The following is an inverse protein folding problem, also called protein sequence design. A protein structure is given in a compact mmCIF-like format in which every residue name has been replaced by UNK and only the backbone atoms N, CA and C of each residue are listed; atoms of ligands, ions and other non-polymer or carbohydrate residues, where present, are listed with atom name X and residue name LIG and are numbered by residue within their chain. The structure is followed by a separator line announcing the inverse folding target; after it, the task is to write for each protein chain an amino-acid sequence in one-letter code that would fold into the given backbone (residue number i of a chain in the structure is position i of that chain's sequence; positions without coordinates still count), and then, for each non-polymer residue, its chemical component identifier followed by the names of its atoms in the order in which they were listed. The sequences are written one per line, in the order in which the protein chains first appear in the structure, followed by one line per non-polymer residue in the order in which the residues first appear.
data_IF_956357514309
#
_entry.id   IF_956357514309
#
_cell.length_a   1.000
_cell.length_b   1.000
_cell.length_c   1.000
_cell.angle_alpha   90.00
_cell.angle_beta   90.00
_cell.angle_gamma   90.00
#
_symmetry.space_group_name_H-M   'P 1'
#
loop_
_entity.id
_entity.type
_entity.pdbx_description
1 polymer ?
#
# COMPACT_ATOMS: atom_id res chain seq x y z
N UNK A 1 -5.13 25.53 0.06
CA UNK A 1 -3.65 24.57 0.22
C UNK A 1 -4.02 23.39 1.39
N UNK A 2 -4.14 22.25 0.80
CA UNK A 2 -4.68 20.67 1.23
C UNK A 2 -3.42 19.62 1.66
N UNK A 3 -3.19 18.79 2.56
CA UNK A 3 -2.60 17.78 2.71
C UNK A 3 -2.85 16.37 2.27
N UNK A 4 -2.69 15.70 1.27
CA UNK A 4 -3.36 14.38 0.98
C UNK A 4 -2.05 13.06 0.92
N UNK A 5 -2.70 12.70 1.27
CA UNK A 5 -2.20 11.05 1.48
C UNK A 5 -2.36 10.36 0.13
N UNK A 6 -2.16 9.44 -1.12
CA UNK A 6 -2.63 9.11 -2.17
C UNK A 6 -2.13 7.41 -2.14
N UNK A 7 -2.54 5.89 -1.73
CA UNK A 7 -2.40 5.10 -1.83
C UNK A 7 -3.27 4.32 -3.23
N UNK A 8 -1.98 4.07 -3.67
CA UNK A 8 -1.94 3.42 -4.76
C UNK A 8 -1.93 1.52 -4.85
N UNK A 9 -3.36 0.99 -5.68
CA UNK A 9 -3.62 -0.57 -5.87
C UNK A 9 -2.18 -0.93 -6.45
N UNK A 10 -2.89 -2.26 -6.91
CA UNK A 10 -2.10 -3.37 -7.59
C UNK A 10 -2.46 -3.03 -8.94
N UNK A 11 -3.56 -2.32 -9.06
CA UNK A 11 -3.74 -2.31 -10.48
C UNK A 11 -3.45 -1.00 -11.09
N UNK A 12 -2.65 -0.33 -10.06
CA UNK A 12 -1.73 0.68 -10.55
C UNK A 12 -0.34 0.51 -11.53
N UNK A 13 -0.08 -0.50 -10.82
CA UNK A 13 1.33 -1.19 -11.20
C UNK A 13 1.82 -2.03 -11.78
N UNK A 14 1.00 -2.39 -12.41
CA UNK A 14 0.80 -3.67 -13.62
C UNK A 14 1.69 -5.26 -12.65
N UNK A 15 2.39 -6.25 -13.62
CA UNK A 15 2.84 -7.64 -13.44
C UNK A 15 4.43 -7.00 -14.06
N UNK A 16 4.74 -6.42 -14.81
CA UNK A 16 5.96 -6.49 -15.10
C UNK A 16 6.41 -4.80 -15.18
N UNK A 17 7.67 -4.66 -15.84
CA UNK A 17 8.21 -3.35 -15.92
C UNK A 17 7.52 -2.49 -16.94
N UNK A 18 6.90 -3.00 -17.98
CA UNK A 18 6.18 -2.54 -19.15
C UNK A 18 4.80 -2.02 -18.67
N UNK A 19 4.28 -3.19 -18.56
CA UNK A 19 2.96 -2.74 -17.95
C UNK A 19 2.66 -1.46 -17.10
N UNK A 20 3.81 -1.37 -16.00
CA UNK A 20 3.73 -0.62 -14.92
C UNK A 20 4.22 0.82 -15.68
N UNK A 21 5.16 1.14 -16.39
CA UNK A 21 4.95 2.27 -16.86
C UNK A 21 3.90 2.73 -17.76
N UNK A 22 3.11 1.75 -18.59
CA UNK A 22 2.22 2.30 -18.93
C UNK A 22 0.61 3.04 -18.24
N UNK A 23 0.86 1.77 -17.12
CA UNK A 23 -0.17 2.20 -16.23
C UNK A 23 0.36 3.47 -15.58
N UNK A 24 1.15 3.97 -14.84
CA UNK A 24 1.70 5.11 -14.24
C UNK A 24 1.79 6.27 -15.05
N UNK A 25 1.17 5.93 -16.53
CA UNK A 25 1.13 7.43 -17.30
C UNK A 25 -0.43 7.76 -16.63
N UNK A 26 -1.46 6.84 -16.80
CA UNK A 26 -2.71 7.24 -16.62
C UNK A 26 -2.95 7.86 -15.22
N UNK A 27 -1.76 7.13 -14.07
CA UNK A 27 -1.81 7.64 -12.71
C UNK A 27 -1.25 8.98 -12.47
N UNK A 28 -0.30 8.89 -13.39
CA UNK A 28 0.25 10.47 -13.28
C UNK A 28 -0.69 11.66 -13.56
N UNK A 29 -1.15 11.20 -14.78
CA UNK A 29 -2.47 12.23 -15.45
C UNK A 29 -3.21 12.48 -14.51
N UNK A 30 -3.90 11.47 -13.92
CA UNK A 30 -5.16 11.52 -12.28
C UNK A 30 -4.51 12.22 -10.99
N UNK A 31 -3.08 12.02 -11.04
CA UNK A 31 -2.63 12.81 -9.78
C UNK A 31 -2.37 14.49 -10.18
N UNK A 32 -2.15 14.72 -11.45
CA UNK A 32 -1.64 16.10 -11.96
C UNK A 32 -2.57 17.43 -11.45
N UNK A 33 -3.66 17.07 -11.29
CA UNK A 33 -4.78 18.14 -10.19
C UNK A 33 -4.42 18.79 -9.28
N UNK A 34 -4.29 17.98 -8.85
CA UNK A 34 -3.74 18.22 -7.24
C UNK A 34 -1.71 19.12 -7.03
N UNK A 35 -1.04 18.19 -7.88
CA UNK A 35 -0.11 18.75 -8.47
C UNK A 35 0.15 20.35 -8.90
N UNK A 36 -0.79 20.81 -9.83
CA UNK A 36 -0.74 22.17 -9.98
C UNK A 36 -1.91 22.58 -9.43
N UNK A 37 -2.46 22.48 -8.34
CA UNK A 37 -3.44 23.06 -7.56
C UNK A 37 -2.11 23.54 -5.97
N UNK A 38 -0.92 23.33 -6.19
CA UNK A 38 0.23 22.53 -5.02
C UNK A 38 -0.75 22.39 -4.09
N UNK A 39 -0.88 21.25 -4.27
CA UNK A 39 -1.61 20.37 -2.82
C UNK A 39 -0.09 20.01 -2.14
N UNK A 40 -0.04 19.53 -0.89
CA UNK A 40 1.13 18.14 -0.33
C UNK A 40 0.61 17.11 -0.47
N UNK A 41 1.40 16.55 -1.35
CA UNK A 41 1.44 14.86 -1.83
C UNK A 41 2.02 14.13 -1.61
N UNK A 42 1.82 12.90 -0.60
CA UNK A 42 2.50 11.66 -0.27
C UNK A 42 1.91 10.70 -1.07
N UNK A 43 2.75 10.17 -1.64
CA UNK A 43 2.08 8.79 -2.53
C UNK A 43 2.54 8.02 -2.00
N UNK A 44 2.00 6.80 -1.68
CA UNK A 44 1.80 4.79 -0.90
C UNK A 44 1.62 4.00 -1.90
N UNK A 45 2.24 3.02 -2.32
CA UNK A 45 1.96 2.23 -2.93
C UNK A 45 2.12 0.92 -2.80
N UNK A 46 1.61 0.01 -3.29
CA UNK A 46 1.43 -1.33 -3.48
C UNK A 46 3.24 -2.23 -3.68
N UNK A 47 3.49 -3.02 -3.70
CA UNK A 47 4.12 -4.04 -4.32
C UNK A 47 4.04 -5.32 -4.74
N UNK A 48 2.95 -5.89 -4.14
CA UNK A 48 2.92 -7.40 -3.90
C UNK A 48 3.22 -8.45 -5.39
N UNK A 49 2.72 -7.84 -7.13
CA UNK A 49 3.43 -8.54 -7.77
C UNK A 49 4.93 -8.35 -7.92
N UNK A 50 5.64 -7.24 -7.58
CA UNK A 50 6.90 -6.57 -7.95
C UNK A 50 8.20 -7.25 -7.38
N UNK A 51 7.77 -7.39 -5.60
CA UNK A 51 8.11 -7.87 -4.05
C UNK A 51 8.53 -9.39 -4.73
N UNK A 52 6.94 -9.88 -5.09
CA UNK A 52 7.12 -11.24 -5.53
C UNK A 52 8.20 -12.03 -6.56
N UNK A 53 8.20 -10.92 -7.49
CA UNK A 53 9.01 -11.21 -9.29
C UNK A 53 10.38 -10.83 -8.65
N UNK A 54 10.91 -10.15 -7.44
CA UNK A 54 12.46 -9.90 -7.06
C UNK A 54 12.57 -11.12 -6.68
N UNK A 55 11.88 -11.34 -5.54
CA UNK A 55 11.87 -12.30 -4.72
C UNK A 55 12.38 -14.20 -5.52
N UNK A 56 11.83 -14.18 -6.34
CA UNK A 56 11.55 -15.26 -7.16
C UNK A 56 12.77 -14.80 -7.92
N UNK A 57 13.01 -14.35 -8.66
CA UNK A 57 14.29 -14.20 -8.99
C UNK A 57 15.68 -14.24 -8.21
N UNK A 58 15.71 -13.79 -7.61
CA UNK A 58 16.79 -14.49 -6.29
C UNK A 58 16.38 -16.01 -6.34
N UNK A 59 14.99 -16.79 -5.86
CA UNK A 59 15.41 -17.94 -5.44
C UNK A 59 15.58 -18.79 -5.90
N UNK A 60 15.36 -18.62 -7.60
CA UNK A 60 15.66 -19.70 -8.51
C UNK A 60 16.84 -19.37 -9.23
N UNK A 61 18.14 -18.43 -8.73
CA UNK A 61 18.82 -18.19 -9.36
C UNK A 61 19.93 -19.53 -8.69
N UNK A 62 21.21 -20.01 -9.59
CA UNK A 62 21.95 -20.39 -9.12
C UNK A 62 23.41 -20.00 -8.62
N UNK A 63 23.16 -18.61 -9.14
CA UNK A 63 24.74 -17.70 -9.56
C UNK A 63 24.19 -17.09 -8.55
N UNK A 64 23.49 -16.78 -7.54
CA UNK A 64 23.44 -15.22 -6.96
C UNK A 64 23.04 -15.60 -5.39
N UNK A 65 23.50 -14.95 -4.24
CA UNK A 65 22.75 -15.38 -2.92
C UNK A 65 21.28 -15.03 -3.09
N UNK A 66 20.84 -16.05 -2.13
CA UNK A 66 19.14 -16.08 -1.70
C UNK A 66 19.32 -14.39 -1.03
N UNK A 67 17.67 -13.83 -1.57
CA UNK A 67 17.86 -11.80 -0.98
C UNK A 67 16.85 -12.27 0.21
N UNK A 68 17.20 -11.99 1.45
CA UNK A 68 15.72 -11.83 2.29
C UNK A 68 14.63 -11.14 2.00
N UNK A 69 13.64 -11.38 2.14
CA UNK A 69 12.62 -10.61 2.10
C UNK A 69 12.32 -9.26 2.32
N UNK A 70 12.73 -8.45 3.04
CA UNK A 70 12.88 -7.31 3.85
C UNK A 70 13.88 -6.48 2.34
N UNK A 71 14.96 -6.58 2.39
CA UNK A 71 15.92 -6.45 0.79
C UNK A 71 14.83 -6.56 -0.14
N UNK A 72 14.42 -7.44 -0.82
CA UNK A 72 13.25 -7.72 -1.59
C UNK A 72 12.64 -6.50 -1.38
N UNK A 73 11.96 -6.56 -0.15
CA UNK A 73 10.57 -5.04 -0.52
C UNK A 73 11.54 -3.65 -0.66
N UNK A 74 13.16 -3.24 0.20
CA UNK A 74 13.90 -1.98 -0.44
C UNK A 74 13.94 -1.81 -2.07
N UNK A 75 14.27 -3.14 -2.40
CA UNK A 75 14.56 -3.04 -3.97
C UNK A 75 13.35 -2.74 -4.83
N UNK A 76 12.38 -3.63 -4.20
CA UNK A 76 10.76 -3.27 -5.13
C UNK A 76 10.18 -1.10 -4.90
N UNK A 77 10.90 -1.15 -3.63
CA UNK A 77 10.61 0.67 -3.42
C UNK A 77 11.27 1.42 -4.59
N UNK A 78 12.94 1.23 -4.89
CA UNK A 78 13.93 1.67 -5.54
C UNK A 78 12.94 1.35 -7.38
N UNK A 79 12.41 0.54 -7.15
CA UNK A 79 12.26 0.36 -8.85
C UNK A 79 10.59 0.76 -9.29
N UNK A 80 9.74 0.86 -8.07
CA UNK A 80 8.47 1.05 -8.19
C UNK A 80 8.19 2.72 -8.04
N UNK A 81 9.16 3.42 -7.46
CA UNK A 81 9.16 4.97 -6.91
C UNK A 81 9.98 5.08 -8.52
N UNK A 82 11.03 4.62 -8.70
CA UNK A 82 11.80 5.07 -9.92
C UNK A 82 10.87 5.70 -11.41
N UNK A 83 9.99 4.74 -11.41
CA UNK A 83 8.81 4.52 -12.24
C UNK A 83 7.61 5.32 -11.91
N UNK A 84 7.54 6.03 -10.35
CA UNK A 84 6.30 6.74 -10.38
C UNK A 84 7.04 8.62 -10.75
N UNK A 85 8.00 8.73 -9.83
CA UNK A 85 9.22 9.82 -10.34
C UNK A 85 9.14 9.84 -11.70
N UNK A 86 8.93 9.15 -12.84
CA UNK A 86 9.62 9.48 -13.97
C UNK A 86 8.60 9.37 -14.86
N UNK A 87 6.74 9.06 -14.64
CA UNK A 87 5.76 9.30 -14.96
C UNK A 87 5.31 10.91 -14.84
N UNK A 88 5.16 10.74 -13.52
CA UNK A 88 4.96 12.41 -12.96
C UNK A 88 5.82 13.25 -13.52
N UNK A 89 6.96 13.00 -13.38
CA UNK A 89 8.12 14.44 -13.91
C UNK A 89 7.88 14.87 -15.35
N UNK A 90 7.60 13.54 -16.23
CA UNK A 90 7.05 13.35 -17.74
C UNK A 90 5.89 14.67 -17.54
N UNK A 91 4.90 13.82 -17.31
CA UNK A 91 3.62 14.64 -17.25
C UNK A 91 3.68 16.15 -16.78
N UNK A 92 4.23 16.63 -16.00
CA UNK A 92 4.67 17.96 -15.33
C UNK A 92 5.51 18.55 -16.53
N UNK A 93 6.42 17.93 -17.05
CA UNK A 93 7.16 18.79 -18.25
C UNK A 93 6.49 19.26 -19.50
N UNK A 94 5.59 17.95 -19.89
CA UNK A 94 4.45 18.18 -21.43
C UNK A 94 3.96 19.27 -20.70
N UNK A 95 3.60 19.98 -19.83
CA UNK A 95 2.50 20.95 -19.21
C UNK A 95 3.46 21.99 -18.66
N UNK A 96 4.70 22.34 -19.25
CA UNK A 96 5.77 22.98 -18.55
C UNK A 96 5.10 23.69 -17.13
N UNK A 97 5.46 22.86 -16.26
CA UNK A 97 5.24 23.05 -15.14
C UNK A 97 6.62 22.45 -14.20
N UNK A 98 7.04 22.81 -13.23
CA UNK A 98 8.06 21.90 -12.19
C UNK A 98 7.88 21.88 -10.68
N UNK A 99 8.22 20.82 -10.44
CA UNK A 99 7.80 20.72 -9.06
C UNK A 99 8.78 19.28 -8.36
N UNK A 100 9.64 19.50 -7.61
CA UNK A 100 10.99 18.38 -7.10
C UNK A 100 9.93 17.33 -7.14
N UNK A 101 10.29 15.64 -6.95
CA UNK A 101 10.04 14.77 -6.72
C UNK A 101 10.74 13.59 -6.16
N UNK A 102 10.54 13.63 -4.88
CA UNK A 102 11.83 12.31 -4.09
C UNK A 102 10.75 11.33 -4.12
N UNK A 103 11.76 9.99 -4.24
CA UNK A 103 11.15 8.71 -3.76
C UNK A 103 12.09 8.80 -2.31
N UNK A 104 12.00 8.04 -1.17
CA UNK A 104 12.40 7.58 0.25
C UNK A 104 12.31 6.35 0.23
N UNK A 105 13.41 5.58 0.45
CA UNK A 105 13.33 4.52 0.86
C UNK A 105 13.46 4.14 2.29
N UNK A 106 12.15 3.91 2.72
CA UNK A 106 10.89 3.77 4.11
C UNK A 106 10.81 3.02 4.77
N UNK A 107 11.42 2.66 5.96
CA UNK A 107 11.15 1.62 7.20
C UNK A 107 9.85 1.95 8.13
N UNK A 108 9.36 1.05 8.25
CA UNK A 108 7.96 1.18 9.27
C UNK A 108 8.34 0.09 10.44
N UNK A 109 8.51 0.61 11.47
CA UNK A 109 8.38 0.27 12.77
C UNK A 109 6.80 -0.57 12.79
N UNK A 110 7.12 -2.20 13.52
CA UNK A 110 6.16 -3.07 13.70
C UNK A 110 6.55 -3.45 14.98
N UNK A 111 5.46 -4.21 16.22
CA UNK A 111 5.38 -4.50 17.25
C UNK A 111 6.23 -5.87 17.22
N UNK A 112 7.18 -6.37 17.60
CA UNK A 112 7.98 -7.84 17.54
C UNK A 112 6.49 -8.72 18.29
N UNK A 113 5.67 -8.20 19.45
CA UNK A 113 4.61 -9.23 19.92
C UNK A 113 3.62 -8.78 18.99
N UNK A 114 3.26 -8.17 17.99
CA UNK A 114 1.98 -8.35 17.07
C UNK A 114 1.76 -9.70 16.37
N UNK A 115 0.61 -9.92 17.09
CA UNK A 115 -0.13 -11.58 16.93
C UNK A 115 0.11 -11.97 15.24
N UNK A 116 -0.21 -11.28 14.46
CA UNK A 116 0.37 -11.64 12.88
C UNK A 116 1.53 -12.41 12.78
N UNK A 117 2.50 -12.30 14.06
CA UNK A 117 3.75 -12.63 13.98
C UNK A 117 3.80 -14.64 14.23
N UNK A 118 2.60 -14.64 15.33
CA UNK A 118 1.63 -16.19 15.80
C UNK A 118 1.13 -16.45 14.50
N UNK A 119 0.28 -15.88 13.60
CA UNK A 119 -0.30 -16.47 13.01
C UNK A 119 -0.07 -15.76 11.35
N UNK A 120 0.95 -16.47 10.65
CA UNK A 120 1.32 -15.39 9.14
C UNK A 120 0.48 -16.32 8.19
N UNK A 121 -0.36 -15.12 7.45
CA UNK A 121 -1.45 -15.28 6.56
C UNK A 121 -0.93 -14.43 5.27
N UNK A 122 -0.38 -13.69 5.35
CA UNK A 122 -0.20 -13.05 4.33
C UNK A 122 0.91 -14.43 2.99
N UNK A 123 0.08 -14.72 1.74
CA UNK A 123 1.13 -15.37 1.52
C UNK A 123 1.86 -14.76 0.06
N UNK A 124 3.10 -15.29 -0.01
CA UNK A 124 3.66 -14.36 -0.81
C UNK A 124 4.71 -15.23 -2.07
N UNK A 125 5.83 -14.98 -2.45
CA UNK A 125 6.82 -15.70 -3.20
C UNK A 125 6.01 -16.79 -4.35
N UNK A 126 6.61 -17.49 -4.75
CA UNK A 126 5.99 -18.48 -6.13
C UNK A 126 5.38 -19.61 -5.10
N UNK A 127 4.35 -20.25 -5.87
CA UNK A 127 4.00 -21.37 -5.76
C UNK A 127 4.67 -22.82 -5.37
N UNK A 128 4.52 -24.12 -4.61
CA UNK A 128 5.55 -25.10 -4.42
C UNK A 128 4.30 -26.31 -4.72
N UNK A 129 5.65 -27.23 -4.55
CA UNK A 129 4.45 -28.70 -4.75
C UNK A 129 4.35 -28.80 -3.05
N UNK A 130 3.51 -29.91 -2.61
CA UNK A 130 3.85 -30.38 -1.27
C UNK A 130 5.29 -30.92 -0.84
N UNK A 131 5.91 -31.24 -1.93
CA UNK A 131 6.99 -32.15 -1.26
C UNK A 131 8.07 -30.97 -1.01
N UNK A 132 7.81 -30.10 -2.23
CA UNK A 132 9.05 -28.89 -1.72
C UNK A 132 8.46 -27.91 -0.42
N UNK A 133 7.73 -27.62 -0.31
CA UNK A 133 6.76 -27.23 0.51
C UNK A 133 7.04 -27.90 2.14
N UNK A 134 7.27 -28.91 2.11
CA UNK A 134 7.35 -29.44 3.46
C UNK A 134 8.79 -29.96 3.58
N UNK A 135 10.24 -29.88 2.65
CA UNK A 135 11.03 -29.39 2.62
C UNK A 135 11.65 -27.75 3.20
N UNK A 136 11.03 -26.75 2.54
CA UNK A 136 10.88 -25.68 2.86
C UNK A 136 10.85 -25.01 4.42
N UNK A 137 9.47 -26.04 4.58
CA UNK A 137 9.31 -25.66 6.01
C UNK A 137 10.04 -26.43 7.70
N UNK A 138 10.84 -27.55 6.90
CA UNK A 138 11.78 -28.32 7.57
C UNK A 138 13.35 -27.38 7.78
N UNK A 139 13.35 -26.95 6.62
CA UNK A 139 15.14 -26.86 6.58
C UNK A 139 15.16 -24.96 6.82
N UNK A 140 14.18 -24.42 6.15
CA UNK A 140 14.00 -23.14 6.60
C UNK A 140 13.35 -22.23 7.76
N UNK A 141 12.20 -23.08 8.18
CA UNK A 141 11.55 -22.86 9.29
C UNK A 141 10.11 -21.95 8.57
N UNK A 142 9.81 -22.19 7.54
CA UNK A 142 9.04 -21.20 6.92
C UNK A 142 7.82 -22.23 7.20
N UNK A 143 6.87 -21.16 7.24
CA UNK A 143 4.89 -21.58 7.19
C UNK A 143 4.82 -21.37 5.66
N UNK A 144 4.06 -22.49 5.66
CA UNK A 144 3.44 -22.65 3.93
C UNK A 144 2.12 -22.91 4.12
N UNK A 145 1.22 -22.38 3.33
CA UNK A 145 -0.36 -22.99 3.62
C UNK A 145 -0.94 -23.01 1.44
N UNK A 146 -1.81 -24.26 1.44
CA UNK A 146 -2.46 -24.15 0.50
C UNK A 146 -3.14 -23.27 -0.28
N UNK A 147 -3.11 -22.43 -1.50
CA UNK A 147 -3.29 -21.68 -2.16
C UNK A 147 -4.41 -22.41 -3.00
N UNK A 148 -5.85 -22.48 -2.84
CA UNK A 148 -6.57 -22.63 -3.66
C UNK A 148 -6.73 -23.87 -4.93
N UNK A 149 -6.13 -24.76 -4.29
CA UNK A 149 -5.59 -25.82 -5.70
C UNK A 149 -4.43 -25.53 -6.07
N UNK A 150 -3.66 -24.57 -6.24
CA UNK A 150 -2.61 -23.74 -7.00
C UNK A 150 -1.16 -23.91 -6.55
N UNK A 151 -1.06 -24.96 -5.68
CA UNK A 151 0.03 -25.20 -4.91
C UNK A 151 0.30 -24.89 -3.27
N UNK A 152 1.08 -24.80 -2.71
CA UNK A 152 1.50 -24.37 -1.48
C UNK A 152 2.15 -22.82 -1.86
N UNK A 153 2.19 -21.84 -0.68
CA UNK A 153 3.19 -20.56 -0.94
C UNK A 153 3.20 -20.73 0.48
N UNK A 154 4.47 -19.56 0.66
CA UNK A 154 5.19 -18.91 2.06
C UNK A 154 4.58 -18.15 2.61
N UNK A 155 3.81 -18.02 3.29
CA UNK A 155 3.30 -17.10 4.16
C UNK A 155 4.10 -16.13 5.39
N UNK A 156 3.95 -14.83 5.64
CA UNK A 156 4.66 -14.04 6.73
C UNK A 156 3.17 -13.23 6.93
N UNK A 157 4.17 -12.75 8.08
CA UNK A 157 3.41 -11.86 9.19
C UNK A 157 2.59 -10.60 8.26
N UNK A 158 1.51 -10.22 8.94
CA UNK A 158 1.22 -8.91 8.53
C UNK A 158 0.59 -7.64 9.12
N UNK A 159 2.32 -7.93 10.02
CA UNK A 159 1.98 -6.31 11.50
C UNK A 159 1.16 -5.11 11.11
N UNK A 160 0.73 -4.91 12.01
CA UNK A 160 0.38 -3.27 12.15
C UNK A 160 1.47 -2.42 12.41
N UNK A 161 1.52 -0.94 11.22
CA UNK A 161 2.28 -0.33 11.20
C UNK A 161 2.55 0.73 12.28
N UNK A 162 3.32 0.82 13.21
CA UNK A 162 3.40 1.83 14.28
C UNK A 162 3.75 2.66 13.49
N UNK A 163 5.35 3.17 13.53
CA UNK A 163 5.27 4.54 13.01
C UNK A 163 6.32 4.64 11.69
N UNK A 164 6.87 5.34 10.77
CA UNK A 164 7.65 5.62 9.91
C UNK A 164 8.60 6.38 10.20
N UNK A 165 10.15 5.42 10.09
CA UNK A 165 11.48 5.64 10.43
C UNK A 165 11.84 7.11 10.27
N UNK A 166 11.59 6.93 8.68
CA UNK A 166 12.04 8.53 8.04
C UNK A 166 11.11 9.76 7.86
N UNK A 167 10.19 9.57 8.83
CA UNK A 167 9.32 10.81 8.83
C UNK A 167 9.65 11.65 8.82
N UNK A 168 10.55 12.35 9.61
CA UNK A 168 11.28 13.53 9.51
C UNK A 168 12.13 13.86 8.32
N UNK A 169 12.83 13.00 7.28
CA UNK A 169 12.36 13.19 6.38
C UNK A 169 11.86 13.47 5.27
N UNK A 170 10.58 13.02 5.17
CA UNK A 170 9.88 13.02 4.34
C UNK A 170 8.97 14.83 4.71
N UNK A 171 8.65 15.38 6.16
CA UNK A 171 7.85 15.98 6.67
C UNK A 171 9.12 17.43 5.78
N UNK A 172 10.26 16.88 6.07
CA UNK A 172 11.37 18.19 5.63
C UNK A 172 11.59 18.34 3.97
N UNK A 173 11.19 17.26 3.53
CA UNK A 173 10.74 17.42 2.13
C UNK A 173 9.46 17.88 1.51
N UNK A 174 8.30 17.79 2.05
CA UNK A 174 7.04 18.43 2.09
C UNK A 174 7.40 20.23 2.13
N UNK A 175 7.76 20.45 3.10
CA UNK A 175 8.22 21.66 3.10
C UNK A 175 8.55 22.67 2.60
N UNK A 176 9.36 21.93 1.70
CA UNK A 176 10.72 22.21 0.48
C UNK A 176 9.93 21.86 -0.87
N UNK A 177 8.54 22.18 -0.61
CA UNK A 177 7.40 21.91 -1.42
C UNK A 177 7.36 21.24 -2.45
N UNK A 178 8.20 19.42 -2.00
CA UNK A 178 8.05 18.27 -3.21
C UNK A 178 6.90 17.29 -2.79
N UNK A 179 6.99 16.74 -4.18
CA UNK A 179 5.88 15.63 -4.23
C UNK A 179 6.89 14.20 -3.26
N UNK A 180 6.16 13.45 -2.50
CA UNK A 180 7.19 12.45 -2.13
C UNK A 180 6.54 11.46 -2.31
N UNK A 181 7.60 10.28 -2.77
CA UNK A 181 6.58 9.12 -2.82
C UNK A 181 7.65 8.24 -1.42
N UNK A 182 6.99 7.50 -0.62
CA UNK A 182 7.46 6.94 0.36
C UNK A 182 6.53 5.74 0.92
N UNK A 183 6.96 4.82 2.33
CA UNK A 183 5.92 3.70 2.25
C UNK A 183 5.92 2.48 1.44
N UNK A 184 6.70 2.31 0.51
CA UNK A 184 6.64 1.56 -1.05
C UNK A 184 5.90 0.48 -0.38
N UNK A 185 5.25 -0.59 -1.04
CA UNK A 185 4.69 -1.59 -0.20
C UNK A 185 4.46 -1.93 0.82
N UNK A 186 3.86 -0.71 1.98
CA UNK A 186 3.95 -0.78 3.33
C UNK A 186 4.93 -0.45 4.05
N UNK A 187 6.00 -0.27 3.05
CA UNK A 187 7.52 0.05 3.86
C UNK A 187 8.30 -1.10 4.40
N UNK A 188 9.18 -1.19 4.43
CA UNK A 188 10.34 -2.17 5.31
C UNK A 188 10.10 -2.67 6.24
N UNK A 189 9.67 -3.82 6.88
CA UNK A 189 9.13 -3.90 8.28
C UNK A 189 10.59 -3.80 9.14
N UNK A 190 10.41 -2.93 9.87
CA UNK A 190 11.43 -3.55 11.16
C UNK A 190 11.06 -3.64 12.01
N UNK A 191 11.84 -3.93 13.44
CA UNK A 191 11.59 -4.14 14.66
C UNK A 191 12.83 -3.14 15.41
N UNK A 192 12.93 -2.81 16.63
CA UNK A 192 13.52 -2.40 17.56
C UNK A 192 13.93 -3.41 18.40
N UNK A 193 15.53 -3.92 18.59
CA UNK A 193 16.02 -5.15 19.68
C UNK A 193 16.91 -4.02 20.07
N UNK A 194 16.60 -3.32 21.48
CA UNK A 194 17.42 -2.62 22.01
C UNK A 194 17.63 -1.69 21.54
N UNK A 195 18.52 -1.01 21.01
CA UNK A 195 18.89 0.15 20.10
C UNK A 195 18.83 0.28 18.98
N UNK A 196 19.10 -0.81 18.15
CA UNK A 196 19.20 -1.29 16.50
C UNK A 196 17.97 -1.79 16.07
N UNK A 197 17.95 -0.96 14.80
CA UNK A 197 17.21 -1.42 13.91
C UNK A 197 17.22 -2.68 13.21
N UNK A 198 16.40 -3.58 13.11
CA UNK A 198 16.31 -4.99 12.27
C UNK A 198 15.08 -5.36 11.57
N UNK A 199 15.49 -5.57 10.32
CA UNK A 199 14.39 -5.94 9.16
C UNK A 199 14.14 -7.62 9.64
N UNK A 200 12.76 -7.77 9.45
CA UNK A 200 12.10 -8.79 9.63
C UNK A 200 11.55 -9.51 8.16
N UNK A 201 10.88 -10.63 8.54
CA UNK A 201 10.48 -11.23 7.10
C UNK A 201 8.56 -10.93 7.62
N UNK A 202 8.39 -9.31 6.45
CA UNK A 202 6.68 -9.52 6.89
C UNK A 202 6.48 -8.74 5.89
N UNK A 203 5.19 -8.50 5.64
CA UNK A 203 4.82 -7.67 4.66
C UNK A 203 3.41 -6.91 5.36
N UNK A 204 3.84 -5.01 5.58
CA UNK A 204 2.83 -4.34 6.18
C UNK A 204 1.87 -4.14 5.23
N UNK A 205 0.42 -4.53 5.56
CA UNK A 205 -0.79 -3.67 4.54
C UNK A 205 -0.06 -2.59 3.99
N UNK A 206 -0.21 -2.02 2.68
CA UNK A 206 0.04 -0.24 2.59
C UNK A 206 -0.76 0.63 2.52
N UNK A 207 -2.52 0.24 3.09
CA UNK A 207 -3.18 0.55 3.24
C UNK A 207 -3.84 1.21 4.66
N UNK A 208 -2.83 0.44 5.48
CA UNK A 208 -2.69 0.61 6.74
C UNK A 208 -1.36 1.41 6.99
N UNK A 209 -0.25 1.57 6.40
CA UNK A 209 0.53 2.28 6.11
C UNK A 209 0.20 3.64 5.20
N UNK A 210 -0.59 3.08 4.58
CA UNK A 210 -0.89 4.81 4.11
C UNK A 210 -1.88 5.60 5.32
N UNK A 211 -2.60 4.97 5.49
CA UNK A 211 -3.31 5.67 7.23
C UNK A 211 -2.30 6.10 8.54
N UNK A 212 -1.38 5.42 8.29
CA UNK A 212 -0.09 6.00 9.85
C UNK A 212 0.35 6.90 8.70
N UNK A 213 1.58 7.06 7.86
CA UNK A 213 1.63 8.19 7.14
C UNK A 213 0.65 9.34 6.93
N UNK A 214 -0.60 9.36 6.85
CA UNK A 214 -1.40 10.53 6.60
C UNK A 214 -1.40 11.02 8.14
N UNK A 215 -1.45 10.12 8.82
CA UNK A 215 -1.69 10.74 10.56
C UNK A 215 -0.42 11.28 10.63
N UNK A 216 0.75 10.67 10.48
CA UNK A 216 2.42 11.20 10.97
C UNK A 216 2.29 12.38 10.63
N UNK A 217 2.18 12.78 8.76
CA UNK A 217 2.53 14.11 8.33
C UNK A 217 0.91 15.13 8.77
N UNK A 218 0.14 14.50 9.26
CA UNK A 218 -1.14 15.53 9.61
C UNK A 218 -1.68 15.75 8.32
N UNK A 219 -2.31 14.48 7.51
CA UNK A 219 -2.95 14.94 6.41
C UNK A 219 -4.25 15.03 6.54
N UNK A 220 -5.03 16.39 5.58
CA UNK A 220 -5.73 16.71 5.66
C UNK A 220 -7.40 15.47 4.97
N UNK A 221 -6.44 14.67 4.32
CA UNK A 221 -7.78 13.22 3.27
C UNK A 221 -6.47 12.60 2.83
N UNK A 222 -7.05 11.07 3.20
CA UNK A 222 -6.21 9.98 2.84
C UNK A 222 -7.25 9.23 1.96
N UNK A 223 -6.74 9.14 0.83
CA UNK A 223 -7.51 8.26 -0.52
C UNK A 223 -6.86 7.40 -0.81
N UNK A 224 -7.56 6.52 -1.13
CA UNK A 224 -7.48 5.14 -1.96
C UNK A 224 -7.85 4.80 -3.33
N UNK A 225 -6.75 4.46 -3.74
CA UNK A 225 -7.31 4.22 -5.47
C UNK A 225 -7.05 2.77 -6.07
N UNK A 226 -8.70 2.18 -6.06
CA UNK A 226 -8.69 1.06 -6.23
C UNK A 226 -8.87 0.56 -7.33
N UNK A 227 -9.56 -0.70 -7.65
CA UNK A 227 -9.93 -1.14 -8.98
C UNK A 227 -11.51 -0.95 -9.01
N UNK A 228 -12.09 -0.79 -7.89
CA UNK A 228 -13.48 -0.13 -7.74
C UNK A 228 -14.34 1.19 -7.71
N UNK A 229 -14.96 1.47 -7.97
CA UNK A 229 -15.42 3.24 -8.25
C UNK A 229 -15.99 3.60 -6.58
N UNK A 230 -16.41 2.57 -6.08
CA UNK A 230 -17.40 2.98 -4.98
C UNK A 230 -17.24 1.35 -4.03
N UNK A 231 -17.06 1.67 -2.54
CA UNK A 231 -17.25 0.20 -1.44
C UNK A 231 -18.80 -0.25 -1.92
N UNK A 232 -19.13 -1.47 -2.30
CA UNK A 232 -20.08 -2.01 -2.41
C UNK A 232 -20.65 -2.80 -1.40
N UNK A 233 -21.86 -2.95 -0.90
CA UNK A 233 -22.74 -3.99 0.13
C UNK A 233 -23.03 -5.36 -0.98
N UNK A 234 -23.31 -6.02 -0.51
CA UNK A 234 -24.04 -7.50 -1.07
C UNK A 234 -22.93 -8.04 -2.60
N UNK A 235 -22.15 -7.24 -2.85
CA UNK A 235 -20.75 -7.23 -4.02
C UNK A 235 -20.84 -8.32 -4.73
N UNK A 236 -21.13 -8.63 -6.31
CA UNK A 236 -21.88 -9.18 -7.07
C UNK A 236 -22.74 -9.68 -7.08
N UNK A 237 -23.78 -9.11 -6.36
CA UNK A 237 -25.27 -10.22 -6.40
C UNK A 237 -26.19 -9.13 -7.02
N UNK A 238 -27.51 -9.66 -7.07
CA UNK A 238 -28.41 -8.63 -7.58
C UNK A 238 -28.92 -7.62 -6.08
N UNK A 239 -28.76 -8.12 -5.27
CA UNK A 239 -28.94 -7.04 -4.46
C UNK A 239 -27.64 -5.58 -4.05
N UNK A 240 -27.17 -5.70 -4.88
CA UNK A 240 -25.80 -5.02 -4.71
C UNK A 240 -25.76 -3.49 -4.23
N UNK A 241 -25.47 -2.90 -3.21
CA UNK A 241 -25.91 -1.40 -2.75
C UNK A 241 -24.52 -0.40 -2.74
N UNK A 242 -24.69 0.75 -3.53
CA UNK A 242 -23.60 1.69 -3.27
C UNK A 242 -23.31 2.69 -2.00
N UNK A 243 -21.82 1.93 -1.28
CA UNK A 243 -21.77 3.28 -0.20
C UNK A 243 -21.17 4.18 -0.89
N UNK A 244 -22.27 5.57 -0.64
CA UNK A 244 -21.47 6.87 -1.54
C UNK A 244 -20.68 7.37 -0.26
N UNK A 245 -21.17 7.53 0.30
CA UNK A 245 -21.22 7.81 1.85
C UNK A 245 -20.94 6.99 3.61
N UNK A 246 -20.54 6.81 4.66
CA UNK A 246 -20.30 5.80 5.79
C UNK A 246 -19.58 6.61 6.66
N UNK A 247 -20.09 6.90 7.77
CA UNK A 247 -19.74 6.76 9.16
C UNK A 247 -18.98 5.88 9.81
N UNK A 248 -17.88 6.45 10.43
CA UNK A 248 -17.36 5.12 10.89
C UNK A 248 -18.55 4.17 12.44
N UNK A 249 -19.50 4.67 12.86
CA UNK A 249 -20.47 4.03 13.18
C UNK A 249 -21.19 2.55 12.43
N UNK A 250 -21.73 3.38 11.25
CA UNK A 250 -21.96 2.08 10.46
C UNK A 250 -21.18 1.33 9.67
N UNK A 251 -20.18 1.99 9.39
CA UNK A 251 -19.08 0.89 8.85
C UNK A 251 -18.65 -0.17 10.51
N UNK A 252 -18.77 0.05 11.24
CA UNK A 252 -18.04 -0.97 12.45
C UNK A 252 -19.46 -1.91 12.05
N UNK A 253 -20.22 -1.78 12.32
CA UNK A 253 -21.59 -2.49 11.95
C UNK A 253 -21.93 -3.46 10.65
N UNK A 254 -21.97 -2.70 10.03
CA UNK A 254 -21.15 -3.23 8.37
C UNK A 254 -20.62 -4.02 8.72
N UNK A 255 -18.95 -3.91 9.35
CA UNK A 255 -18.35 -5.10 9.38
C UNK A 255 -18.84 -6.14 10.24
N UNK A 256 -19.68 -5.66 11.52
CA UNK A 256 -20.24 -7.13 12.09
C UNK A 256 -20.84 -7.84 11.52
N UNK A 257 -21.33 -7.37 10.34
CA UNK A 257 -22.40 -8.38 9.35
C UNK A 257 -21.76 -9.01 8.24
N UNK A 258 -20.13 -9.24 8.17
CA UNK A 258 -19.17 -9.36 7.07
C UNK A 258 -19.37 -9.25 5.99
N UNK A 259 -19.68 -7.85 5.63
CA UNK A 259 -20.22 -7.25 4.08
C UNK A 259 -18.70 -6.99 3.28
N UNK A 260 -17.74 -6.40 4.43
CA UNK A 260 -16.36 -6.51 3.92
C UNK A 260 -15.09 -7.91 3.38
N UNK A 261 -14.57 -7.96 2.78
CA UNK A 261 -14.08 -9.33 2.39
C UNK A 261 -12.38 -9.30 2.86
N UNK A 262 -11.62 -9.87 4.04
CA UNK A 262 -10.92 -9.63 4.44
C UNK A 262 -9.45 -9.86 3.70
N UNK A 263 -9.67 -10.45 2.69
CA UNK A 263 -7.99 -10.06 1.07
C UNK A 263 -8.42 -8.84 0.35
N UNK A 264 -9.21 -8.03 0.43
CA UNK A 264 -9.40 -7.11 -0.41
C UNK A 264 -9.80 -5.59 0.44
N UNK A 265 -10.91 -5.31 0.05
CA UNK A 265 -11.77 -4.52 0.71
C UNK A 265 -12.15 -4.19 2.64
N UNK A 266 -11.84 -4.88 3.16
CA UNK A 266 -11.74 -5.23 4.60
C UNK A 266 -10.40 -4.43 5.31
N UNK A 267 -9.33 -4.02 4.70
CA UNK A 267 -8.52 -3.27 5.26
C UNK A 267 -8.31 -1.90 4.54
N UNK A 268 -9.09 -2.26 3.72
CA UNK A 268 -9.03 -0.66 3.29
C UNK A 268 -10.08 0.22 4.35
N UNK A 269 -11.03 -0.19 4.57
CA UNK A 269 -12.13 0.21 5.50
C UNK A 269 -11.23 0.15 6.58
N UNK A 270 -10.67 -0.88 7.20
CA UNK A 270 -9.89 -0.43 8.72
C UNK A 270 -9.08 0.65 8.22
N UNK A 271 -8.13 0.81 7.58
CA UNK A 271 -7.31 1.60 7.27
C UNK A 271 -7.72 2.96 7.40
N UNK A 272 -8.89 3.72 6.48
CA UNK A 272 -9.36 4.55 6.26
C UNK A 272 -10.29 5.25 7.59
N UNK A 273 -10.81 4.43 9.02
CA UNK A 273 -11.53 3.98 9.90
C UNK A 273 -10.27 4.84 10.80
N UNK A 274 -9.31 3.59 10.61
CA UNK A 274 -7.93 4.01 11.33
C UNK A 274 -7.68 5.86 11.70
N UNK A 275 -7.48 5.99 10.06
CA UNK A 275 -7.37 7.47 9.68
C UNK A 275 -8.16 8.17 10.79
N UNK A 276 -9.65 8.04 10.15
CA UNK A 276 -10.96 8.81 10.35
C UNK A 276 -11.05 9.23 11.97
N UNK A 277 -10.64 8.16 12.38
CA UNK A 277 -10.51 7.84 14.23
C UNK A 277 -9.96 8.90 14.46
N UNK A 278 -8.34 8.72 13.95
CA UNK A 278 -7.06 9.37 15.10
C UNK A 278 -7.63 10.53 14.59
N UNK A 279 -7.76 11.55 13.22
CA UNK A 279 -7.94 13.11 13.02
C UNK A 279 -8.85 13.91 12.31
N UNK A 280 -10.15 12.75 12.84
CA UNK A 280 -11.68 13.19 12.19
C UNK A 280 -11.58 13.46 11.23
N UNK A 281 -10.72 13.68 10.44
CA UNK A 281 -10.76 13.77 8.72
C UNK A 281 -10.87 13.03 7.77
N UNK A 282 -11.75 13.09 6.88
CA UNK A 282 -12.41 11.87 5.85
C UNK A 282 -11.20 11.60 4.91
N UNK A 283 -11.84 10.49 4.61
CA UNK A 283 -11.12 9.39 3.96
C UNK A 283 -12.17 9.07 2.72
N UNK A 284 -11.42 8.46 1.13
CA UNK A 284 -11.71 8.24 0.33
C UNK A 284 -11.62 7.24 -0.37
N UNK A 285 -12.52 6.04 -0.65
CA UNK A 285 -12.27 4.92 -1.62
C UNK A 285 -12.73 5.14 -2.92
N UNK A 286 -11.76 5.41 -4.38
CA UNK A 286 -12.26 5.45 -5.37
C UNK A 286 -11.50 4.35 -6.40
N UNK A 287 -11.73 4.70 -7.85
CA UNK A 287 -11.45 4.14 -8.55
C UNK A 287 -10.03 5.06 -9.60
N UNK A 288 -9.27 4.58 -9.60
CA UNK A 288 -8.55 5.65 -10.84
C UNK A 288 -8.86 6.68 -11.73
N UNK A 289 -10.01 5.91 -12.42
CA UNK A 289 -10.35 6.95 -13.41
C UNK A 289 -11.45 8.06 -12.94
N UNK A 290 -11.79 8.29 -11.50
CA UNK A 290 -12.74 8.56 -11.02
C UNK A 290 -11.82 9.59 -9.78
N UNK A 291 -10.64 9.73 -9.77
CA UNK A 291 -9.66 10.40 -8.91
C UNK A 291 -9.89 11.92 -8.80
N UNK A 292 -10.28 12.57 -9.95
CA UNK A 292 -10.12 14.13 -9.67
C UNK A 292 -11.57 13.80 -9.00
N UNK A 293 -12.51 13.72 -9.58
CA UNK A 293 -13.95 13.93 -8.65
C UNK A 293 -13.58 13.30 -6.90
N UNK A 294 -13.40 12.11 -6.88
CA UNK A 294 -12.94 11.71 -5.03
C UNK A 294 -11.78 13.28 -4.47
N UNK A 295 -10.72 13.60 -4.74
CA UNK A 295 -10.07 14.41 -3.95
C UNK A 295 -10.86 15.98 -3.88
N UNK A 296 -12.34 15.97 -4.37
CA UNK A 296 -12.94 17.00 -4.48
C UNK A 296 -14.16 16.42 -3.57
N UNK A 297 -14.26 14.91 -3.28
CA UNK A 297 -15.39 14.37 -2.57
C UNK A 297 -16.72 14.43 -3.66
N UNK A 298 -16.65 14.75 -4.85
CA UNK A 298 -17.74 14.32 -5.43
C UNK A 298 -17.95 12.65 -6.33
N UNK A 299 -17.06 11.92 -5.83
CA UNK A 299 -16.94 10.18 -6.28
C UNK A 299 -16.50 9.42 -5.17
N UNK A 300 -16.57 8.42 -5.08
CA UNK A 300 -16.04 7.25 -3.94
C UNK A 300 -17.01 7.11 -3.17
N UNK A 301 -16.07 6.57 -2.09
CA UNK A 301 -17.04 6.08 -1.12
C UNK A 301 -15.90 7.20 -0.10
N UNK A 302 -16.92 8.20 0.73
CA UNK A 302 -16.63 9.15 1.47
C UNK A 302 -16.26 8.64 2.91
N UNK A 303 -15.12 8.37 3.51
CA UNK A 303 -15.53 7.92 5.32
C UNK A 303 -15.57 8.96 5.84
N UNK A 304 -16.45 9.22 6.63
CA UNK A 304 -16.39 10.60 7.91
C UNK A 304 -16.38 10.11 9.46
N UNK A 305 -15.96 10.89 10.08
CA UNK A 305 -16.50 10.41 11.98
C UNK A 305 -17.77 10.73 12.06
N UNK A 306 -18.64 11.14 11.84
CA UNK A 306 -20.09 11.15 12.24
C UNK A 306 -20.66 11.41 10.67
#
# INVERSE_FOLDING_TARGET
MSRYVISLGGNALGKNASEQKALLKEVALAIYPLIEANHDIVIVHGNGPQVGMINLAFSESQSTPEMPFAECGAMSQGYIGFHIQNAIYNIMNERNFHRPISTVVSQVLVDINDTAFQHPTKPIGSFYSKEDSDELAKTQGYTMVEDAGRGYRRVVASPKPLDVIEKESILALLKDNQIVIAAGGGGIPVILEGNQLVGVAAVIDKDHASAKMAEIIDADELIILTAVDYVYLDFNTPNQKTLKTATLKELEDLMKQNHFKKGSMLPKIEACMAFVRATKRPAVIASLEHAAEAFIQLSGTIIKYE
#
